data_IF_390138686255
#
_entry.id   IF_390138686255
#
_cell.length_a   1.000
_cell.length_b   1.000
_cell.length_c   1.000
_cell.angle_alpha   90.00
_cell.angle_beta   90.00
_cell.angle_gamma   90.00
#
_symmetry.space_group_name_H-M   'P 1'
#
loop_
_entity.id
_entity.type
_entity.pdbx_description
1 polymer ?
#
# COMPACT_ATOMS: atom_id res chain seq x y z
N UNK A 1 -2.66 13.24 6.38
CA UNK A 1 -2.64 12.99 5.19
C UNK A 1 -2.13 11.57 5.00
N UNK A 2 -2.60 10.81 3.62
CA UNK A 2 -2.08 9.88 3.63
C UNK A 2 -1.70 9.44 2.08
N UNK A 3 -0.71 9.00 1.73
CA UNK A 3 0.33 8.59 0.75
C UNK A 3 -0.33 7.04 0.34
N UNK A 4 -0.80 6.97 -1.18
CA UNK A 4 -0.77 5.64 -1.31
C UNK A 4 -0.27 5.38 -2.73
N UNK A 5 -0.11 3.97 -3.01
CA UNK A 5 0.87 3.44 -3.89
C UNK A 5 -0.03 3.13 -5.02
N UNK A 6 -0.31 4.08 -6.26
CA UNK A 6 -2.12 3.74 -7.26
C UNK A 6 -1.04 3.32 -8.40
N UNK A 7 -1.92 3.20 -9.13
CA UNK A 7 -0.96 2.51 -10.59
C UNK A 7 -0.39 3.67 -11.46
N UNK A 8 -0.10 4.49 -11.06
CA UNK A 8 0.64 5.83 -11.74
C UNK A 8 1.15 6.01 -11.39
N UNK A 9 1.87 5.68 -10.27
CA UNK A 9 3.24 6.28 -9.41
C UNK A 9 2.32 6.29 -7.52
N UNK A 10 2.89 7.38 -6.74
CA UNK A 10 2.24 7.77 -5.13
C UNK A 10 1.57 8.24 -5.96
N UNK A 11 0.47 8.75 -4.88
CA UNK A 11 -0.76 9.69 -4.55
C UNK A 11 -0.35 9.94 -3.30
N UNK A 12 -0.47 11.43 -2.83
CA UNK A 12 -1.19 12.05 -1.54
C UNK A 12 -2.84 12.41 -1.97
N UNK A 13 -3.54 11.90 -1.03
CA UNK A 13 -4.72 12.12 -0.62
C UNK A 13 -4.82 12.94 0.03
N UNK A 14 -5.90 14.39 -0.19
CA UNK A 14 -6.17 15.22 0.60
C UNK A 14 -7.49 14.90 0.62
N UNK A 15 -8.38 15.68 1.61
CA UNK A 15 -9.92 16.05 1.94
C UNK A 15 -10.19 16.61 0.79
N UNK A 16 -11.39 16.14 0.22
CA UNK A 16 -12.22 16.04 -1.41
C UNK A 16 -11.29 15.59 -2.67
N UNK A 17 -10.52 14.54 -2.13
CA UNK A 17 -10.26 14.27 -3.24
C UNK A 17 -11.04 13.40 -4.24
N UNK A 18 -10.76 12.67 -5.31
CA UNK A 18 -11.76 11.65 -6.46
C UNK A 18 -12.15 10.51 -5.46
N UNK A 19 -13.28 10.01 -6.08
CA UNK A 19 -13.75 9.01 -4.84
C UNK A 19 -13.00 7.54 -4.83
N UNK A 20 -12.54 7.14 -5.85
CA UNK A 20 -12.09 5.55 -5.85
C UNK A 20 -10.60 5.75 -6.75
N UNK A 21 -9.71 4.70 -6.09
CA UNK A 21 -8.51 4.57 -6.63
C UNK A 21 -7.89 3.05 -6.29
N UNK A 22 -7.74 2.86 -7.18
CA UNK A 22 -6.75 0.94 -7.21
C UNK A 22 -5.37 1.42 -6.49
N UNK A 23 -5.35 0.46 -5.93
CA UNK A 23 -3.97 0.36 -4.88
C UNK A 23 -3.13 -0.93 -5.95
N UNK A 24 -1.83 -0.68 -6.26
CA UNK A 24 -0.96 -1.39 -6.27
C UNK A 24 -0.11 -1.81 -5.17
N UNK A 25 0.93 -3.26 -5.45
CA UNK A 25 1.69 -3.29 -4.25
C UNK A 25 2.70 -2.15 -3.72
N UNK A 26 2.61 -1.91 -2.85
CA UNK A 26 4.21 -1.19 -2.27
C UNK A 26 4.10 -0.87 -0.79
N UNK A 27 4.08 0.67 -0.63
CA UNK A 27 4.40 1.40 0.61
C UNK A 27 3.23 2.19 0.63
N UNK A 28 1.75 2.09 1.80
CA UNK A 28 1.41 3.33 2.25
C UNK A 28 1.45 3.91 3.48
N UNK A 29 1.79 4.99 3.42
CA UNK A 29 2.46 5.75 4.68
C UNK A 29 0.99 6.61 5.06
N UNK A 30 0.74 6.66 6.83
CA UNK A 30 -0.49 7.15 6.59
C UNK A 30 0.26 8.53 7.98
N UNK A 31 -0.05 10.08 7.49
CA UNK A 31 0.51 10.83 8.35
C UNK A 31 -0.49 11.42 9.24
N UNK A 32 -0.64 11.65 10.64
CA UNK A 32 -1.33 12.05 11.61
C UNK A 32 -0.96 12.63 12.27
N UNK A 33 -0.55 14.31 12.22
CA UNK A 33 0.29 15.44 12.73
C UNK A 33 1.72 14.89 12.25
N UNK A 34 2.63 14.99 13.17
CA UNK A 34 3.98 14.28 13.15
C UNK A 34 3.85 13.04 12.99
N UNK A 35 3.18 12.66 13.04
CA UNK A 35 3.37 10.76 13.47
C UNK A 35 3.18 10.28 11.96
N UNK A 36 4.20 8.99 11.40
CA UNK A 36 4.18 8.93 10.19
C UNK A 36 4.27 7.03 10.21
N UNK A 37 3.29 6.60 10.31
CA UNK A 37 3.19 5.13 10.07
C UNK A 37 3.17 4.23 8.67
N UNK A 38 3.81 3.77 8.44
CA UNK A 38 4.28 2.97 7.09
C UNK A 38 3.90 1.30 7.26
N UNK A 39 3.16 1.21 6.31
CA UNK A 39 2.28 -0.12 5.52
C UNK A 39 2.56 -0.79 4.34
N UNK A 40 3.04 -1.73 4.14
CA UNK A 40 3.09 -2.59 3.08
C UNK A 40 1.93 -2.70 2.67
N UNK A 41 1.30 -3.05 1.42
CA UNK A 41 0.07 -3.18 1.06
C UNK A 41 0.17 -3.97 -0.40
N UNK A 42 -0.63 -4.99 -0.44
CA UNK A 42 -0.43 -6.04 -1.37
C UNK A 42 -1.32 -5.66 -2.34
N UNK A 43 -2.81 -5.31 -2.70
CA UNK A 43 -2.98 -4.82 -3.52
C UNK A 43 -4.67 -4.50 -3.13
N UNK A 44 -5.65 -3.53 -3.24
CA UNK A 44 -6.63 -3.00 -2.96
C UNK A 44 -7.07 -1.95 -3.52
N UNK A 45 -8.36 -1.14 -2.72
CA UNK A 45 -8.93 0.27 -3.26
C UNK A 45 -8.93 0.80 -2.44
N UNK A 46 -8.85 2.56 -2.67
CA UNK A 46 -8.80 3.30 -1.56
C UNK A 46 -10.06 4.09 -1.93
N UNK A 47 -11.44 4.12 -1.29
CA UNK A 47 -12.31 5.12 -1.36
C UNK A 47 -12.31 6.72 -0.54
N UNK A 48 -12.55 7.50 -0.99
CA UNK A 48 -11.94 9.02 -0.49
C UNK A 48 -13.74 9.64 -0.75
N UNK A 49 -14.33 9.73 0.59
CA UNK A 49 -15.51 10.19 1.34
C UNK A 49 -15.31 11.88 1.32
N UNK A 50 -16.32 12.34 0.65
CA UNK A 50 -16.86 13.83 0.55
C UNK A 50 -16.58 14.44 2.21
N UNK A 51 -16.97 13.55 2.98
CA UNK A 51 -16.61 14.08 4.80
C UNK A 51 -15.32 14.21 4.80
N UNK A 52 -14.36 13.63 4.19
CA UNK A 52 -12.88 14.03 4.39
C UNK A 52 -12.26 12.47 5.50
N UNK A 53 -13.27 11.43 4.88
CA UNK A 53 -12.55 10.24 5.34
C UNK A 53 -12.40 9.43 3.83
N UNK A 54 -10.96 8.46 4.52
CA UNK A 54 -10.78 7.46 3.82
C UNK A 54 -10.91 5.92 3.92
N UNK A 55 -11.54 5.76 2.91
CA UNK A 55 -11.44 3.84 3.46
C UNK A 55 -10.56 3.09 2.41
N UNK A 56 -9.80 2.61 3.17
CA UNK A 56 -8.21 1.41 2.66
C UNK A 56 -8.84 0.02 2.58
N UNK A 57 -9.10 -0.78 1.60
CA UNK A 57 -9.15 -1.95 1.85
C UNK A 57 -8.31 -2.49 0.97
N UNK A 58 -7.47 -3.28 1.62
CA UNK A 58 -6.08 -3.51 1.04
C UNK A 58 -6.62 -5.70 1.52
N UNK A 59 -6.23 -6.29 0.28
CA UNK A 59 -6.18 -7.91 0.80
C UNK A 59 -5.17 -8.55 2.04
N UNK A 60 -4.09 -7.82 2.15
CA UNK A 60 -2.68 -7.64 3.18
C UNK A 60 -2.55 -6.39 3.34
N UNK A 61 -2.34 -5.91 4.85
CA UNK A 61 -1.30 -4.97 5.11
C UNK A 61 -0.59 -5.53 6.05
N UNK A 62 0.80 -5.16 5.84
CA UNK A 62 1.56 -5.44 6.94
C UNK A 62 2.34 -4.24 7.48
N UNK A 63 2.70 -3.88 8.81
CA UNK A 63 3.44 -2.80 9.54
C UNK A 63 4.75 -3.03 8.96
N UNK A 64 5.18 -2.02 8.05
CA UNK A 64 6.98 -2.25 7.77
C UNK A 64 7.86 -2.80 8.75
N UNK A 65 7.48 -2.32 10.53
CA UNK A 65 8.57 -2.79 11.64
C UNK A 65 8.12 -4.86 11.59
N UNK A 66 7.66 -4.93 10.90
CA UNK A 66 7.35 -6.49 11.30
C UNK A 66 8.09 -7.35 9.90
N UNK A 67 8.73 -6.43 8.73
CA UNK A 67 8.97 -7.16 7.43
C UNK A 67 10.26 -7.42 7.96
N UNK A 68 10.65 -8.63 7.91
CA UNK A 68 11.80 -9.08 7.83
C UNK A 68 12.15 -8.91 6.61
N UNK A 69 13.35 -7.97 5.64
CA UNK A 69 13.92 -8.13 4.94
C UNK A 69 14.85 -9.37 4.47
N UNK A 70 15.37 -10.36 5.34
CA UNK A 70 16.28 -11.17 4.92
C UNK A 70 15.09 -12.58 4.62
N UNK A 71 13.86 -12.43 5.41
CA UNK A 71 13.01 -13.86 4.82
C UNK A 71 12.20 -13.10 3.68
N UNK A 72 12.39 -11.68 3.26
CA UNK A 72 11.53 -11.07 1.96
C UNK A 72 12.99 -11.47 0.71
N UNK A 73 13.88 -11.51 1.10
CA UNK A 73 15.22 -12.07 0.10
C UNK A 73 15.16 -13.38 -0.37
N UNK A 74 14.80 -14.31 0.70
CA UNK A 74 14.61 -15.47 0.43
C UNK A 74 13.56 -15.84 -0.31
N UNK A 75 12.38 -15.02 -0.30
CA UNK A 75 11.27 -15.38 -1.12
C UNK A 75 10.81 -14.61 -2.15
N UNK A 76 11.69 -13.89 -2.35
CA UNK A 76 11.73 -13.02 -3.79
C UNK A 76 12.79 -13.79 -4.51
N UNK A 77 13.91 -14.78 -3.86
CA UNK A 77 14.81 -15.97 -4.35
C UNK A 77 14.30 -16.90 -5.01
N UNK A 78 13.33 -17.87 -4.47
CA UNK A 78 12.23 -18.61 -4.57
C UNK A 78 11.30 -18.72 -5.75
N UNK A 79 11.09 -17.05 -6.18
CA UNK A 79 9.85 -16.65 -6.46
C UNK A 79 10.15 -16.55 -8.26
N UNK A 80 11.60 -16.43 -8.97
CA UNK A 80 12.27 -16.49 -9.95
C UNK A 80 12.00 -17.97 -10.70
N UNK A 81 11.89 -19.34 -9.57
CA UNK A 81 11.46 -20.55 -10.11
C UNK A 81 10.19 -20.88 -10.38
N UNK A 82 9.25 -20.31 -9.74
CA UNK A 82 7.43 -20.79 -10.49
C UNK A 82 7.50 -20.29 -11.73
N UNK A 83 7.68 -19.06 -12.38
CA UNK A 83 7.52 -18.32 -13.56
C UNK A 83 7.83 -19.12 -14.90
N UNK A 84 8.14 -20.54 -14.70
CA UNK A 84 8.93 -21.30 -15.34
C UNK A 84 7.94 -22.83 -15.90
N UNK A 85 6.97 -23.01 -15.50
CA UNK A 85 6.27 -24.51 -15.52
C UNK A 85 5.23 -24.04 -16.22
N UNK A 86 4.35 -22.90 -16.64
CA UNK A 86 2.85 -22.93 -17.29
C UNK A 86 2.95 -22.78 -19.08
#
# INVERSE_FOLDING_TARGET
MVIIPATTGQLGVLPGHVATIELKHGVLSVHDGNDVSNYFVSSGFAFIHANSFADIVAFEAVPLDQIDASQVQKGLAIQPELSLNI
#
